data_IF_802285879233
#
_entry.id   IF_802285879233
#
_cell.length_a   1.000
_cell.length_b   1.000
_cell.length_c   1.000
_cell.angle_alpha   90.00
_cell.angle_beta   90.00
_cell.angle_gamma   90.00
#
_symmetry.space_group_name_H-M   'P 1'
#
loop_
_entity.id
_entity.type
_entity.pdbx_description
1 polymer ?
#
# COMPACT_ATOMS: atom_id res chain seq x y z
N UNK A 1 6.41 -2.01 6.89
CA UNK A 1 6.04 -0.76 7.14
C UNK A 1 5.13 0.16 6.18
N UNK A 2 4.18 1.11 6.62
CA UNK A 2 3.04 1.79 5.84
C UNK A 2 3.44 3.21 5.75
N UNK A 3 2.83 3.58 5.06
CA UNK A 3 3.17 5.41 4.81
C UNK A 3 1.63 6.18 3.90
N UNK A 4 1.39 7.24 4.55
CA UNK A 4 0.39 8.11 3.63
C UNK A 4 1.30 8.87 3.47
N UNK A 5 0.69 10.30 2.53
CA UNK A 5 1.41 11.39 2.64
C UNK A 5 1.70 12.38 3.54
N UNK A 6 1.20 12.29 4.50
CA UNK A 6 1.25 13.19 5.74
C UNK A 6 2.22 12.49 6.91
N UNK A 7 2.28 10.72 6.94
CA UNK A 7 2.74 9.89 7.83
C UNK A 7 2.56 8.64 7.60
N UNK A 8 4.18 8.24 8.47
CA UNK A 8 4.43 7.13 7.94
C UNK A 8 4.79 6.38 9.21
N UNK A 9 4.79 4.80 9.23
CA UNK A 9 4.94 4.41 10.64
C UNK A 9 6.14 2.91 9.98
N UNK A 10 7.40 2.71 10.96
CA UNK A 10 8.07 1.62 10.55
C UNK A 10 7.93 0.78 12.37
N UNK A 11 7.85 0.06 11.94
CA UNK A 11 8.00 -0.97 13.10
C UNK A 11 8.97 -2.05 13.21
N UNK A 12 10.10 -2.82 13.71
CA UNK A 12 10.55 -3.88 13.85
C UNK A 12 10.13 -4.52 14.89
N UNK A 13 10.16 -6.16 14.19
CA UNK A 13 9.08 -7.27 14.89
C UNK A 13 10.53 -8.47 15.04
N UNK A 14 10.40 -9.01 15.90
CA UNK A 14 10.90 -10.11 15.85
C UNK A 14 9.84 -11.32 16.34
N UNK A 15 9.91 -12.14 15.17
CA UNK A 15 9.29 -13.10 14.65
C UNK A 15 9.82 -14.59 14.50
N UNK A 16 9.17 -15.43 14.51
CA UNK A 16 9.61 -16.88 14.55
C UNK A 16 10.09 -17.47 13.03
N UNK A 17 10.80 -18.53 12.90
CA UNK A 17 11.11 -18.68 12.30
C UNK A 17 10.58 -19.41 11.14
N UNK A 18 9.96 -19.17 9.97
CA UNK A 18 8.80 -19.82 9.28
C UNK A 18 7.89 -19.01 9.11
N UNK A 19 7.65 -17.82 9.56
CA UNK A 19 6.64 -17.03 9.66
C UNK A 19 6.34 -15.71 7.88
N UNK A 20 5.42 -16.14 7.62
CA UNK A 20 4.97 -15.55 6.26
C UNK A 20 4.80 -14.10 6.23
N UNK A 21 4.88 -13.81 4.93
CA UNK A 21 4.92 -12.30 4.90
C UNK A 21 3.62 -11.61 5.06
N UNK A 22 2.33 -12.38 4.88
CA UNK A 22 1.13 -12.04 5.36
C UNK A 22 0.91 -11.91 6.96
N UNK A 23 1.81 -13.09 7.53
CA UNK A 23 1.62 -13.20 9.17
C UNK A 23 2.28 -12.39 9.52
N UNK A 24 2.96 -12.10 9.40
CA UNK A 24 4.42 -10.89 9.80
C UNK A 24 3.49 -9.38 9.78
N UNK A 25 2.67 -9.28 8.61
CA UNK A 25 2.19 -7.86 8.78
C UNK A 25 0.62 -7.73 9.80
N UNK A 26 0.20 -8.81 9.90
CA UNK A 26 -0.87 -9.16 10.99
C UNK A 26 -0.41 -8.76 12.16
N UNK A 27 0.49 -9.98 12.24
CA UNK A 27 0.84 -9.62 13.79
C UNK A 27 1.63 -8.42 14.13
N UNK A 28 1.93 -7.69 13.13
CA UNK A 28 2.67 -6.35 13.19
C UNK A 28 1.53 -5.34 14.08
N UNK A 29 0.17 -5.56 14.07
CA UNK A 29 -1.05 -4.48 14.15
C UNK A 29 -0.91 -3.15 13.42
N UNK A 30 -0.14 -3.15 12.39
CA UNK A 30 -0.14 -1.81 11.85
C UNK A 30 -1.45 -0.96 11.90
N UNK A 31 -3.14 -1.47 11.34
CA UNK A 31 -3.97 -1.44 11.42
C UNK A 31 -4.65 -0.16 12.63
N UNK A 32 -3.67 -0.76 13.81
CA UNK A 32 -4.12 0.26 14.66
C UNK A 32 -3.67 1.74 14.68
N UNK A 33 -2.15 2.18 13.87
CA UNK A 33 -2.05 3.40 14.06
C UNK A 33 -2.73 3.87 12.81
N UNK A 34 -3.29 3.06 11.38
CA UNK A 34 -4.00 3.90 10.23
C UNK A 34 -5.46 3.63 10.29
N UNK A 35 -6.47 3.72 11.15
CA UNK A 35 -7.76 3.90 11.40
C UNK A 35 -8.24 3.63 9.14
N UNK A 36 -8.61 2.12 9.41
CA UNK A 36 -9.38 1.91 7.99
C UNK A 36 -7.86 0.99 6.48
N UNK A 37 -6.87 0.85 7.34
CA UNK A 37 -5.92 0.21 6.67
C UNK A 37 -6.47 -1.57 7.18
N UNK A 38 -6.87 -1.92 6.14
CA UNK A 38 -7.12 -3.77 5.77
C UNK A 38 -6.08 -4.59 5.44
N UNK A 39 -5.22 -5.29 6.58
CA UNK A 39 -4.07 -5.86 6.30
C UNK A 39 -4.74 -7.18 5.58
N UNK A 40 -5.44 -7.91 5.95
CA UNK A 40 -6.04 -9.58 5.00
C UNK A 40 -5.82 -8.96 3.92
N UNK A 41 -6.14 -8.09 3.16
CA UNK A 41 -6.13 -7.69 1.90
C UNK A 41 -4.97 -6.69 0.81
N UNK A 42 -4.37 -6.40 1.63
CA UNK A 42 -3.07 -5.40 1.16
C UNK A 42 -2.31 -6.18 0.18
N UNK A 43 -1.74 -5.64 -0.96
CA UNK A 43 -0.90 -6.03 -1.29
C UNK A 43 0.44 -5.44 -0.57
N UNK A 44 1.25 -6.40 -0.93
CA UNK A 44 2.63 -6.37 0.22
C UNK A 44 3.41 -6.66 -0.80
N UNK A 45 5.01 -5.88 -0.38
CA UNK A 45 6.01 -6.59 -0.86
C UNK A 45 7.29 -6.10 0.06
N UNK A 46 8.73 -6.63 -0.17
CA UNK A 46 9.54 -6.52 0.01
C UNK A 46 10.75 -6.21 -0.35
N UNK A 47 11.35 -4.92 -0.38
CA UNK A 47 12.46 -4.04 -0.56
C UNK A 47 12.03 -3.47 -1.67
N UNK A 48 10.64 -2.95 -2.14
CA UNK A 48 10.22 -2.39 -3.15
C UNK A 48 9.69 -2.85 -4.50
N UNK A 49 9.47 -4.56 -4.05
CA UNK A 49 8.88 -5.27 -5.04
C UNK A 49 7.77 -6.02 -4.23
N UNK A 50 6.66 -6.07 -5.14
CA UNK A 50 5.46 -6.49 -5.24
C UNK A 50 5.85 -8.09 -4.74
N UNK A 51 5.32 -8.70 -3.78
CA UNK A 51 5.26 -10.35 -3.46
C UNK A 51 3.40 -10.33 -3.90
N UNK A 52 3.55 -11.65 -5.23
CA UNK A 52 2.36 -11.70 -5.45
C UNK A 52 1.19 -13.49 -4.52
N UNK A 53 2.46 -13.96 -4.44
CA UNK A 53 1.86 -14.77 -2.69
C UNK A 53 2.06 -14.49 -1.20
N UNK A 54 1.67 -13.54 -0.57
CA UNK A 54 2.29 -13.02 0.80
C UNK A 54 2.23 -14.27 1.32
N UNK A 55 1.43 -15.30 1.45
CA UNK A 55 0.73 -16.22 2.02
C UNK A 55 1.85 -17.14 2.04
N UNK A 56 2.73 -17.47 1.15
CA UNK A 56 3.20 -18.42 0.98
C UNK A 56 4.92 -18.19 0.85
N UNK A 57 4.90 -16.68 1.13
CA UNK A 57 6.04 -15.86 1.03
C UNK A 57 7.05 -16.61 2.64
N UNK A 58 7.81 -17.33 2.98
CA UNK A 58 8.68 -17.34 4.16
C UNK A 58 9.57 -16.07 4.07
N UNK A 59 9.15 -15.51 5.04
CA UNK A 59 10.75 -14.63 5.59
C UNK A 59 11.83 -14.66 5.63
N UNK A 60 12.77 -14.19 5.81
CA UNK A 60 14.29 -14.05 5.72
C UNK A 60 14.58 -12.91 6.95
N UNK A 61 15.37 -13.20 7.72
CA UNK A 61 15.75 -12.08 8.67
C UNK A 61 16.45 -11.01 7.59
N UNK A 62 15.82 -10.02 8.40
CA UNK A 62 16.11 -8.43 8.01
C UNK A 62 15.18 -8.07 6.38
N UNK A 63 14.35 -9.14 6.18
CA UNK A 63 13.73 -8.41 5.24
C UNK A 63 12.65 -6.88 5.40
N UNK A 64 12.72 -6.22 4.62
CA UNK A 64 12.03 -5.24 5.29
C UNK A 64 10.42 -5.23 4.38
N UNK A 65 9.38 -5.33 5.13
CA UNK A 65 8.18 -5.46 4.65
C UNK A 65 7.41 -4.12 4.22
N UNK A 66 6.88 -3.89 3.17
CA UNK A 66 5.94 -2.91 2.81
C UNK A 66 4.23 -3.08 2.28
N UNK A 67 3.80 -2.19 2.83
CA UNK A 67 2.25 -2.65 2.81
C UNK A 67 1.86 -1.41 1.92
N UNK A 68 1.09 -1.62 0.49
CA UNK A 68 0.72 -0.64 -0.45
C UNK A 68 -0.63 -0.99 -0.35
N UNK A 69 -0.83 0.66 -0.93
CA UNK A 69 -2.35 0.90 -1.49
C UNK A 69 -3.22 0.07 -2.41
N UNK A 70 -4.37 -0.33 -2.69
CA UNK A 70 -4.75 -0.42 -3.95
C UNK A 70 -5.47 0.81 -4.60
N UNK A 71 -5.63 0.56 -5.60
CA UNK A 71 -5.41 1.84 -6.54
C UNK A 71 -7.13 2.00 -6.66
N UNK A 72 -7.62 2.58 -6.25
CA UNK A 72 -8.94 2.95 -6.35
C UNK A 72 -9.27 3.10 -7.81
N UNK A 73 -8.82 4.00 -8.71
CA UNK A 73 -9.14 3.71 -10.17
C UNK A 73 -7.74 3.29 -11.02
N UNK A 74 -8.48 2.99 -12.51
CA UNK A 74 -7.14 2.81 -12.80
C UNK A 74 -6.49 4.02 -13.13
N UNK A 75 -5.11 4.59 -13.76
CA UNK A 75 -4.32 5.35 -13.98
C UNK A 75 -4.92 6.47 -15.19
N UNK A 76 -5.33 5.24 -16.19
CA UNK A 76 -5.47 5.59 -17.44
C UNK A 76 -6.80 6.37 -17.04
N UNK A 77 -7.46 6.28 -16.36
CA UNK A 77 -9.19 6.42 -16.36
C UNK A 77 -9.24 7.71 -15.52
N UNK A 78 -7.99 7.82 -14.69
CA UNK A 78 -8.22 8.75 -13.86
C UNK A 78 -7.26 10.12 -14.35
N UNK A 79 -6.45 9.55 -15.64
CA UNK A 79 -5.63 10.58 -16.66
C UNK A 79 -6.61 11.27 -17.08
N UNK A 80 -7.52 10.88 -17.90
CA UNK A 80 -8.20 10.75 -18.75
C UNK A 80 -9.75 12.07 -18.50
N UNK A 81 -9.64 12.09 -17.22
CA UNK A 81 -10.51 12.46 -16.29
C UNK A 81 -10.23 13.75 -16.05
N UNK A 82 -9.46 13.85 -15.30
CA UNK A 82 -8.32 15.17 -15.44
C UNK A 82 -8.25 15.68 -16.80
N UNK A 83 -7.93 15.38 -17.79
CA UNK A 83 -7.47 16.01 -18.85
C UNK A 83 -9.23 16.74 -19.17
N UNK A 84 -10.21 15.87 -19.30
CA UNK A 84 -11.24 16.50 -19.14
C UNK A 84 -11.47 17.69 -18.37
N UNK A 85 -11.74 17.54 -17.26
CA UNK A 85 -11.69 18.37 -16.37
C UNK A 85 -11.68 19.97 -16.82
N UNK A 86 -9.72 19.91 -16.88
CA UNK A 86 -8.96 20.83 -17.40
C UNK A 86 -9.79 21.59 -18.92
N UNK A 87 -9.90 20.90 -19.90
CA UNK A 87 -11.06 21.18 -20.43
C UNK A 87 -11.79 22.18 -20.58
N UNK A 88 -12.79 21.26 -19.55
CA UNK A 88 -14.19 22.19 -18.93
C UNK A 88 -13.83 23.39 -18.24
N UNK A 89 -13.06 23.54 -17.51
CA UNK A 89 -12.34 24.74 -16.31
C UNK A 89 -11.83 25.70 -17.71
N UNK A 90 -11.23 25.55 -18.54
CA UNK A 90 -10.37 26.69 -19.77
C UNK A 90 -11.83 27.16 -20.49
N UNK A 91 -12.95 26.19 -21.00
CA UNK A 91 -14.22 26.71 -22.01
C UNK A 91 -14.92 27.86 -20.84
N UNK A 92 -15.21 27.43 -19.61
CA UNK A 92 -15.99 28.25 -18.42
C UNK A 92 -15.22 29.67 -18.39
N UNK A 93 -14.14 29.69 -18.47
CA UNK A 93 -13.34 30.82 -17.89
C UNK A 93 -13.59 31.97 -19.39
N UNK A 94 -13.70 31.48 -20.88
CA UNK A 94 -13.63 31.96 -21.85
C UNK A 94 -15.32 32.94 -22.47
N UNK A 95 -16.20 32.48 -21.59
CA UNK A 95 -17.47 33.02 -21.72
C UNK A 95 -17.89 33.90 -20.34
#
# INVERSE_FOLDING_TARGET
>A
MFALPDRQRLLSLELPSGTTLRKAVLDSGMERYFPGLELAEAPLGVYGKQVLQPDEHVLQGGERIEIYRTLIADPKEVRKQRAAATRLAKAHRET
#
